data_IF_796796784157
#
_entry.id   IF_796796784157
#
_cell.length_a   1.000
_cell.length_b   1.000
_cell.length_c   1.000
_cell.angle_alpha   90.00
_cell.angle_beta   90.00
_cell.angle_gamma   90.00
#
_symmetry.space_group_name_H-M   'P 1'
#
loop_
_entity.id
_entity.type
_entity.pdbx_description
1 polymer ?
#
# COMPACT_ATOMS: atom_id res chain seq x y z
N UNK A 1 57.34 41.33 28.75
CA UNK A 1 56.18 41.61 27.94
C UNK A 1 55.66 40.13 27.42
N UNK A 2 54.98 39.32 28.04
CA UNK A 2 54.78 38.03 27.87
C UNK A 2 53.66 37.43 27.74
N UNK A 3 52.81 38.11 26.48
CA UNK A 3 51.56 37.24 26.48
C UNK A 3 50.95 36.09 26.03
N UNK A 4 50.09 35.65 27.41
CA UNK A 4 49.61 34.04 27.35
C UNK A 4 48.81 34.26 26.58
N UNK A 5 48.55 33.40 25.55
CA UNK A 5 47.85 33.02 24.58
C UNK A 5 47.00 31.68 25.08
N UNK A 6 45.04 32.45 25.79
CA UNK A 6 44.41 31.41 26.71
C UNK A 6 43.94 30.85 25.10
N UNK A 7 43.89 29.13 25.33
CA UNK A 7 43.54 27.95 24.62
C UNK A 7 41.83 28.32 25.01
N UNK A 8 40.95 28.34 23.55
CA UNK A 8 39.69 27.94 24.32
C UNK A 8 39.50 26.56 24.63
N UNK A 9 39.40 25.92 25.24
CA UNK A 9 38.82 24.44 26.29
C UNK A 9 37.84 24.46 25.40
N UNK A 10 37.71 23.25 24.46
CA UNK A 10 36.82 23.03 23.58
C UNK A 10 35.97 22.73 24.66
N UNK A 11 34.85 22.34 24.77
CA UNK A 11 33.76 21.80 26.16
C UNK A 11 33.11 20.88 24.83
N UNK A 12 33.83 19.58 24.95
CA UNK A 12 33.59 18.14 24.63
C UNK A 12 31.79 18.11 25.14
N UNK A 13 31.06 18.54 24.47
CA UNK A 13 29.23 18.29 24.71
C UNK A 13 29.21 16.51 25.37
N UNK A 14 29.22 16.64 26.01
CA UNK A 14 28.79 15.58 26.35
C UNK A 14 27.47 14.98 26.28
N UNK A 15 27.42 14.83 24.91
CA UNK A 15 26.24 13.88 24.73
C UNK A 15 25.74 13.18 25.72
N UNK A 16 24.86 13.03 27.02
CA UNK A 16 24.41 11.80 27.17
C UNK A 16 23.76 10.95 26.73
N UNK A 17 24.58 9.63 26.37
CA UNK A 17 23.40 8.77 25.94
C UNK A 17 22.45 8.43 27.01
N UNK A 18 21.37 8.47 26.40
CA UNK A 18 20.37 7.70 27.10
C UNK A 18 20.50 6.43 27.07
N UNK A 19 20.26 5.89 28.07
CA UNK A 19 20.13 4.22 28.19
C UNK A 19 19.47 3.71 26.95
N UNK A 20 20.02 3.04 26.54
CA UNK A 20 19.25 2.21 25.08
C UNK A 20 18.20 1.20 25.64
N UNK A 21 17.29 1.40 25.67
CA UNK A 21 16.19 0.62 25.75
C UNK A 21 16.51 -0.79 24.94
N UNK A 22 16.20 -2.43 25.78
CA UNK A 22 15.76 -3.79 25.27
C UNK A 22 15.39 -3.81 23.98
N UNK A 23 15.99 -4.22 23.18
CA UNK A 23 15.24 -4.66 21.93
C UNK A 23 13.49 -5.30 21.28
N UNK A 24 13.83 -6.55 22.42
CA UNK A 24 12.67 -7.27 22.51
C UNK A 24 11.44 -6.13 23.25
N UNK A 25 11.77 -5.67 24.06
CA UNK A 25 10.40 -4.87 25.09
C UNK A 25 10.18 -3.62 24.05
N UNK A 26 11.24 -2.63 23.19
CA UNK A 26 11.21 -2.16 22.20
C UNK A 26 9.83 -2.43 21.20
N UNK A 27 10.68 -3.40 20.55
CA UNK A 27 9.63 -4.21 20.44
C UNK A 27 8.56 -4.46 19.95
N UNK A 28 8.04 -5.52 20.75
CA UNK A 28 7.08 -5.41 21.51
C UNK A 28 5.80 -4.88 21.85
N UNK A 29 6.42 -3.40 22.48
CA UNK A 29 5.95 -2.61 22.68
C UNK A 29 5.19 -1.94 21.93
N UNK A 30 6.12 -1.44 20.96
CA UNK A 30 5.40 -1.42 19.35
C UNK A 30 4.49 -1.56 18.70
N UNK A 31 4.79 -3.28 18.41
CA UNK A 31 3.59 -4.21 18.07
C UNK A 31 2.23 -3.97 18.87
N UNK A 32 2.66 -4.07 20.27
CA UNK A 32 0.86 -3.60 20.84
C UNK A 32 0.68 -2.37 20.76
N UNK A 33 1.53 -1.20 20.40
CA UNK A 33 0.66 -0.35 20.36
C UNK A 33 0.09 0.31 18.72
N UNK A 34 0.66 -0.21 17.55
CA UNK A 34 0.09 0.06 16.54
C UNK A 34 -1.06 -0.87 16.48
N UNK A 35 -1.31 -2.53 16.90
CA UNK A 35 -1.93 -3.26 17.32
C UNK A 35 -3.97 -2.66 17.93
N UNK A 36 -2.75 -2.18 18.68
CA UNK A 36 -3.94 -1.04 20.25
C UNK A 36 -4.82 -0.16 18.99
N UNK A 37 -4.21 0.68 18.64
CA UNK A 37 -4.62 2.16 17.73
C UNK A 37 -5.38 1.67 16.31
N UNK A 38 -4.89 0.69 15.86
CA UNK A 38 -5.65 0.30 14.58
C UNK A 38 -7.19 -0.35 15.01
N UNK A 39 -7.00 -1.26 16.13
CA UNK A 39 -7.92 -2.28 16.86
C UNK A 39 -9.31 -1.18 17.40
N UNK A 40 -8.91 -0.27 18.32
CA UNK A 40 -9.68 0.82 18.80
C UNK A 40 -10.24 2.22 17.95
N UNK A 41 -9.62 2.11 16.85
CA UNK A 41 -10.41 2.88 15.64
C UNK A 41 -11.36 2.16 14.85
N UNK A 42 -11.10 0.88 14.55
CA UNK A 42 -12.01 -0.12 13.94
C UNK A 42 -13.25 0.14 14.93
N UNK A 43 -13.22 -0.59 16.19
CA UNK A 43 -14.12 -0.32 16.88
C UNK A 43 -14.99 0.70 17.67
N UNK A 44 -14.12 2.25 17.62
CA UNK A 44 -14.71 3.32 17.98
C UNK A 44 -15.74 3.79 16.81
N UNK A 45 -15.67 3.41 15.48
CA UNK A 45 -16.30 3.61 14.22
C UNK A 45 -17.63 2.35 14.28
N UNK A 46 -17.30 1.35 14.49
CA UNK A 46 -18.21 0.29 14.66
C UNK A 46 -19.41 0.45 15.68
N UNK A 47 -18.69 1.19 17.42
CA UNK A 47 -20.08 1.25 18.37
C UNK A 47 -20.35 2.80 17.71
N UNK A 48 -19.69 3.61 17.16
CA UNK A 48 -20.50 4.89 16.69
C UNK A 48 -21.52 4.75 15.52
N UNK A 49 -21.68 3.52 14.88
CA UNK A 49 -22.45 2.76 14.12
C UNK A 49 -23.15 2.43 14.54
N UNK A 50 -23.19 1.24 15.77
CA UNK A 50 -24.32 0.96 16.68
C UNK A 50 -25.42 1.93 16.96
N UNK A 51 -24.38 2.82 17.74
CA UNK A 51 -24.99 3.88 18.26
C UNK A 51 -26.38 4.82 17.12
N UNK A 52 -26.16 5.06 15.88
CA UNK A 52 -26.42 5.85 14.54
C UNK A 52 -27.99 4.61 14.14
N UNK A 53 -27.37 3.04 14.57
CA UNK A 53 -28.56 2.34 14.04
C UNK A 53 -29.32 1.77 15.05
N UNK A 54 -29.55 1.77 16.49
CA UNK A 54 -30.11 1.54 17.26
C UNK A 54 -30.30 -0.14 16.97
N UNK A 55 -29.90 -0.88 16.54
CA UNK A 55 -30.19 -2.22 16.59
C UNK A 55 -28.81 -3.00 17.01
N UNK A 56 -29.18 -4.41 17.78
CA UNK A 56 -28.05 -5.23 18.07
C UNK A 56 -27.38 -4.91 19.45
N UNK A 57 -26.87 -5.26 19.89
CA UNK A 57 -25.93 -5.07 21.05
C UNK A 57 -24.64 -4.73 21.35
N UNK A 58 -24.00 -3.90 22.42
CA UNK A 58 -22.91 -2.97 22.59
C UNK A 58 -21.71 -4.34 22.04
N UNK A 59 -22.02 -5.32 22.54
CA UNK A 59 -20.87 -6.48 22.55
C UNK A 59 -20.58 -7.07 20.85
N UNK A 60 -21.92 -6.99 20.48
CA UNK A 60 -21.99 -7.57 19.17
C UNK A 60 -21.46 -6.22 17.70
N UNK A 61 -20.76 -5.04 18.85
CA UNK A 61 -20.64 -3.60 17.78
C UNK A 61 -18.87 -3.68 17.99
N UNK A 62 -18.73 -4.30 19.76
CA UNK A 62 -17.12 -4.71 19.74
C UNK A 62 -16.90 -5.35 18.85
N UNK A 63 -17.22 -6.58 18.51
CA UNK A 63 -17.29 -7.93 18.22
C UNK A 63 -16.93 -7.59 16.52
N UNK A 64 -18.16 -6.90 15.59
CA UNK A 64 -17.65 -6.16 14.15
C UNK A 64 -16.78 -5.20 14.31
N UNK A 65 -16.28 -4.24 14.97
CA UNK A 65 -14.87 -3.47 14.61
C UNK A 65 -13.63 -4.11 14.80
N UNK A 66 -13.75 -5.17 15.56
CA UNK A 66 -12.45 -6.35 15.67
C UNK A 66 -12.26 -7.26 14.49
N UNK A 67 -13.30 -7.08 13.74
CA UNK A 67 -13.40 -8.37 12.72
C UNK A 67 -13.36 -7.03 11.24
N UNK A 68 -13.91 -6.29 11.40
CA UNK A 68 -13.27 -4.71 10.56
C UNK A 68 -11.75 -4.68 10.66
N UNK A 69 -11.36 -4.68 11.97
CA UNK A 69 -10.06 -4.58 11.98
C UNK A 69 -8.95 -5.46 11.26
N UNK A 70 -9.80 -6.97 11.40
CA UNK A 70 -8.88 -8.23 10.91
C UNK A 70 -8.88 -8.26 9.48
N UNK A 71 -10.05 -7.45 8.70
CA UNK A 71 -10.20 -7.62 7.42
C UNK A 71 -9.26 -6.51 6.93
N UNK A 72 -8.90 -5.24 7.05
CA UNK A 72 -7.66 -4.17 7.40
C UNK A 72 -6.57 -5.03 7.25
N UNK A 73 -6.31 -6.11 7.70
CA UNK A 73 -4.83 -6.78 7.78
C UNK A 73 -5.10 -7.68 6.79
N UNK A 74 -6.20 -8.23 5.85
CA UNK A 74 -6.08 -8.92 4.87
C UNK A 74 -6.34 -10.05 5.26
N UNK A 75 -6.74 -10.57 6.63
CA UNK A 75 -7.14 -11.97 7.34
C UNK A 75 -8.41 -12.36 6.68
N UNK A 76 -9.15 -11.79 5.41
CA UNK A 76 -10.21 -12.52 5.32
C UNK A 76 -11.16 -12.92 6.17
N UNK A 77 -12.92 -12.85 6.27
CA UNK A 77 -13.71 -13.61 6.73
C UNK A 77 -14.39 -14.21 6.18
N UNK A 78 -14.84 -15.01 6.56
CA UNK A 78 -15.84 -15.94 6.30
C UNK A 78 -17.26 -15.80 7.21
N UNK A 79 -18.57 -15.66 6.64
CA UNK A 79 -19.67 -15.22 7.42
C UNK A 79 -20.96 -16.11 6.46
N UNK A 80 -21.24 -17.18 7.34
CA UNK A 80 -22.31 -17.87 6.74
C UNK A 80 -22.05 -18.50 5.30
N UNK A 81 -20.93 -18.83 4.50
CA UNK A 81 -21.20 -18.92 3.39
C UNK A 81 -20.68 -17.75 2.32
N UNK A 82 -20.53 -16.60 2.75
CA UNK A 82 -20.16 -15.53 2.19
C UNK A 82 -18.55 -15.40 2.45
N UNK A 83 -17.72 -15.13 1.84
CA UNK A 83 -16.46 -14.44 1.49
C UNK A 83 -16.00 -13.48 1.41
N UNK A 84 -15.43 -12.66 2.20
CA UNK A 84 -15.02 -11.42 1.91
C UNK A 84 -13.61 -11.37 2.38
N UNK A 85 -12.99 -10.66 1.20
CA UNK A 85 -10.98 -11.20 1.17
C UNK A 85 -10.58 -9.56 0.52
N UNK A 86 -11.48 -8.81 -0.02
CA UNK A 86 -10.86 -7.68 -0.41
C UNK A 86 -11.26 -6.52 0.87
N UNK A 87 -9.72 -6.13 0.34
CA UNK A 87 -8.87 -5.29 1.82
C UNK A 87 -9.24 -4.14 1.43
N UNK A 88 -9.55 -2.94 2.18
CA UNK A 88 -9.83 -1.72 2.36
C UNK A 88 -8.29 -1.29 2.48
N UNK A 89 -7.19 -1.12 1.79
CA UNK A 89 -6.10 -0.55 1.45
C UNK A 89 -5.79 0.89 2.04
N UNK A 90 -6.79 1.84 2.16
CA UNK A 90 -6.57 2.83 2.82
C UNK A 90 -5.81 2.71 3.85
N UNK A 91 -6.97 2.19 5.12
CA UNK A 91 -6.59 1.05 6.55
C UNK A 91 -5.52 0.70 6.20
N UNK A 92 -5.19 -0.38 5.69
CA UNK A 92 -3.97 -1.50 5.05
C UNK A 92 -2.82 -0.32 5.47
N UNK A 93 -2.59 1.01 4.67
CA UNK A 93 -1.72 1.85 4.48
C UNK A 93 -1.24 2.36 5.82
N UNK A 94 -2.56 2.99 6.62
CA UNK A 94 -2.10 3.96 7.84
C UNK A 94 -2.01 2.82 8.68
N UNK A 95 -1.75 1.39 8.89
CA UNK A 95 -1.46 0.42 9.55
C UNK A 95 0.08 -0.03 9.00
N UNK A 96 0.46 -0.01 7.72
CA UNK A 96 1.55 0.12 7.10
C UNK A 96 2.70 1.18 7.91
N UNK A 97 2.27 2.39 7.46
CA UNK A 97 2.99 3.30 8.29
C UNK A 97 2.97 3.25 9.64
N UNK A 98 2.13 3.27 10.54
CA UNK A 98 2.44 3.09 11.88
C UNK A 98 3.45 1.80 12.14
N UNK A 99 3.75 1.03 11.34
CA UNK A 99 4.14 -0.70 11.57
C UNK A 99 5.45 0.46 11.57
N UNK A 100 5.61 0.97 10.02
CA UNK A 100 6.55 1.61 9.70
C UNK A 100 7.71 2.65 10.33
N UNK A 101 6.27 3.66 11.78
CA UNK A 101 6.72 4.50 12.13
C UNK A 101 7.66 3.82 13.80
N UNK A 102 6.68 2.64 14.39
CA UNK A 102 6.98 1.71 15.57
C UNK A 102 8.51 1.02 15.31
N UNK A 103 8.77 0.68 14.13
CA UNK A 103 9.84 0.06 13.87
C UNK A 103 10.99 1.25 13.89
N UNK A 104 10.93 2.28 12.86
CA UNK A 104 11.82 3.35 13.54
C UNK A 104 11.72 3.52 14.80
N UNK A 105 11.35 3.62 15.47
CA UNK A 105 11.17 4.17 16.81
C UNK A 105 11.94 2.88 17.92
N UNK A 106 11.48 1.88 17.24
CA UNK A 106 12.53 0.79 18.15
C UNK A 106 13.96 0.93 17.84
N UNK A 107 13.98 1.34 16.11
CA UNK A 107 15.99 0.95 15.56
C UNK A 107 17.01 2.37 16.21
N UNK A 108 16.05 3.27 16.92
CA UNK A 108 16.85 4.59 16.42
C UNK A 108 16.83 4.40 18.98
N UNK A 109 15.82 3.61 18.91
CA UNK A 109 15.87 3.95 20.99
C UNK A 109 16.25 2.38 21.37
N UNK A 110 16.39 1.06 20.67
CA UNK A 110 17.51 0.08 21.15
C UNK A 110 18.86 0.24 20.26
N UNK A 111 19.58 -0.43 21.26
CA UNK A 111 21.26 -0.71 20.33
C UNK A 111 21.12 -1.81 19.37
N UNK A 112 20.27 -1.28 18.81
CA UNK A 112 20.89 -2.39 16.60
C UNK A 112 22.14 -1.79 16.61
N UNK A 113 22.70 -2.66 16.38
CA UNK A 113 24.40 -2.77 15.73
C UNK A 113 24.76 -3.52 13.90
N UNK A 114 24.35 -4.26 14.19
CA UNK A 114 23.90 -5.48 12.97
C UNK A 114 22.90 -5.83 12.72
N UNK A 115 23.22 -6.68 11.31
CA UNK A 115 22.14 -7.06 10.98
C UNK A 115 20.88 -7.99 11.29
N UNK A 116 22.02 -8.91 12.53
CA UNK A 116 21.06 -10.00 13.26
C UNK A 116 20.18 -9.23 14.05
N UNK A 117 21.00 -8.14 15.35
CA UNK A 117 19.77 -7.37 15.70
C UNK A 117 18.55 -6.94 14.90
N UNK A 118 19.05 -6.31 14.02
CA UNK A 118 17.81 -5.72 13.06
C UNK A 118 16.63 -6.78 13.01
N UNK A 119 17.32 -8.08 12.39
CA UNK A 119 16.56 -9.36 11.72
C UNK A 119 15.83 -9.36 13.56
N UNK A 120 16.66 -9.91 14.38
CA UNK A 120 15.96 -10.11 15.65
C UNK A 120 15.03 -9.39 15.92
N UNK A 121 15.31 -8.13 15.69
CA UNK A 121 14.12 -7.00 16.15
C UNK A 121 12.22 -6.99 15.35
N UNK A 122 13.08 -7.43 14.03
CA UNK A 122 12.09 -7.49 12.91
C UNK A 122 11.39 -8.97 13.77
N UNK A 123 11.79 -10.22 13.53
CA UNK A 123 11.08 -11.16 14.20
C UNK A 123 10.40 -11.07 15.50
N UNK A 124 10.41 -9.94 16.70
CA UNK A 124 10.49 -10.06 17.70
C UNK A 124 8.50 -8.73 17.78
N UNK A 125 8.96 -7.87 16.53
CA UNK A 125 7.93 -7.10 16.36
C UNK A 125 6.75 -7.58 15.66
N UNK A 126 7.31 -8.23 14.25
CA UNK A 126 6.09 -8.95 13.64
C UNK A 126 6.09 -9.96 14.63
N UNK A 127 6.46 -11.14 15.26
CA UNK A 127 5.74 -12.00 16.12
C UNK A 127 4.71 -11.56 17.09
N UNK A 128 4.84 -10.71 18.19
CA UNK A 128 4.25 -9.56 18.64
C UNK A 128 2.84 -9.40 18.27
N UNK A 129 2.94 -8.41 16.96
CA UNK A 129 1.74 -8.28 16.45
C UNK A 129 0.68 -9.29 15.73
N UNK A 130 1.69 -10.33 14.85
CA UNK A 130 0.75 -11.63 14.81
C UNK A 130 0.00 -12.13 15.31
N UNK A 131 0.81 -12.75 16.38
CA UNK A 131 0.43 -12.78 18.30
C UNK A 131 -1.00 -11.88 18.57
N UNK A 132 -1.11 -10.22 18.37
CA UNK A 132 -2.03 -9.94 19.03
C UNK A 132 -3.20 -10.03 18.14
N UNK A 133 -2.99 -10.23 16.34
CA UNK A 133 -3.85 -10.22 15.62
C UNK A 133 -4.14 -12.02 15.23
N UNK A 134 -3.56 -13.27 15.76
CA UNK A 134 -4.24 -14.45 16.50
C UNK A 134 -4.80 -14.36 16.99
N UNK A 135 -5.16 -13.47 18.93
CA UNK A 135 -5.66 -13.31 19.92
C UNK A 135 -6.44 -12.70 19.38
N UNK A 136 -7.18 -11.44 18.37
CA UNK A 136 -7.99 -11.04 18.50
C UNK A 136 -8.97 -11.81 17.31
N UNK A 137 -8.48 -12.55 16.98
CA UNK A 137 -8.86 -13.84 15.34
C UNK A 137 -9.71 -14.52 16.35
N UNK A 138 -9.26 -15.21 17.41
CA UNK A 138 -9.78 -16.17 18.19
C UNK A 138 -10.96 -15.95 18.96
N UNK A 139 -10.22 -14.61 19.88
CA UNK A 139 -11.90 -13.82 20.33
C UNK A 139 -12.93 -13.64 19.98
N UNK A 140 -12.71 -13.13 18.60
CA UNK A 140 -13.87 -12.98 17.36
C UNK A 140 -14.84 -13.76 16.90
N UNK A 141 -14.10 -14.84 16.93
CA UNK A 141 -14.71 -16.91 16.32
C UNK A 141 -16.08 -16.91 16.73
N UNK A 142 -16.86 -17.54 16.07
CA UNK A 142 -18.15 -17.72 16.41
C UNK A 142 -18.85 -18.54 15.24
N UNK A 143 -19.82 -19.59 16.00
CA UNK A 143 -20.38 -20.57 14.42
C UNK A 143 -20.80 -19.64 13.39
N UNK A 144 -20.76 -19.48 12.11
CA UNK A 144 -20.99 -19.27 10.83
C UNK A 144 -19.99 -17.69 11.09
N UNK A 145 -19.24 -17.64 11.73
CA UNK A 145 -18.59 -16.30 11.62
C UNK A 145 -16.94 -16.25 12.47
N UNK A 146 -16.19 -16.67 11.20
CA UNK A 146 -14.90 -16.74 11.19
C UNK A 146 -13.54 -16.15 10.42
N UNK A 147 -12.32 -15.32 11.17
CA UNK A 147 -11.57 -15.03 9.97
C UNK A 147 -10.40 -16.41 9.47
N UNK A 148 -10.10 -16.07 8.41
CA UNK A 148 -9.08 -17.60 7.87
C UNK A 148 -7.73 -17.09 8.97
N UNK A 149 -7.10 -18.41 9.30
CA UNK A 149 -6.00 -18.05 10.42
C UNK A 149 -4.98 -17.89 9.67
N UNK A 150 -5.08 -18.68 8.49
CA UNK A 150 -3.38 -18.68 7.76
C UNK A 150 -3.37 -17.42 7.06
N UNK A 151 -4.42 -17.17 6.06
CA UNK A 151 -4.49 -15.67 5.96
C UNK A 151 -4.06 -14.85 6.64
N UNK A 152 -4.22 -14.46 7.54
CA UNK A 152 -4.15 -14.02 9.09
C UNK A 152 -2.91 -13.74 9.56
N UNK A 153 -2.17 -14.84 9.95
CA UNK A 153 -0.57 -15.06 10.46
C UNK A 153 -0.09 -14.54 9.30
N UNK A 154 -0.17 -14.80 7.68
CA UNK A 154 0.58 -14.41 6.38
C UNK A 154 0.34 -12.96 6.17
N UNK A 155 -0.81 -11.96 6.38
CA UNK A 155 -0.59 -11.29 6.13
C UNK A 155 0.03 -10.27 7.47
N UNK A 156 -0.41 -10.03 8.29
CA UNK A 156 -0.29 -9.75 9.82
C UNK A 156 1.84 -9.77 9.47
N UNK A 157 2.17 -11.28 9.18
CA UNK A 157 3.31 -11.44 9.84
C UNK A 157 4.38 -10.33 8.41
N UNK A 158 3.74 -10.47 7.20
CA UNK A 158 4.10 -9.87 6.03
C UNK A 158 4.15 -8.39 6.00
N UNK A 159 2.86 -8.07 6.40
CA UNK A 159 2.83 -6.24 6.71
C UNK A 159 3.88 -5.81 7.80
N UNK A 160 3.96 -6.62 9.18
CA UNK A 160 5.03 -6.03 10.45
C UNK A 160 6.17 -6.10 9.20
N UNK A 161 7.08 -7.42 8.90
CA UNK A 161 7.93 -7.85 8.59
C UNK A 161 8.46 -6.34 7.26
N UNK A 162 7.58 -6.36 6.41
CA UNK A 162 7.88 -5.07 5.35
C UNK A 162 8.42 -3.79 5.92
N UNK A 163 7.32 -3.56 6.73
CA UNK A 163 6.75 -1.96 6.86
C UNK A 163 7.31 -1.98 8.15
N UNK A 164 7.26 -2.46 9.21
CA UNK A 164 8.04 -2.66 10.80
C UNK A 164 9.54 -2.77 10.66
N UNK A 165 9.79 -4.03 9.56
CA UNK A 165 11.45 -3.86 8.63
C UNK A 165 12.04 -2.77 8.21
N UNK A 166 11.71 -2.27 7.53
CA UNK A 166 12.04 -1.22 6.46
C UNK A 166 12.27 -0.21 7.65
N UNK A 167 11.22 0.57 8.63
CA UNK A 167 11.37 1.55 9.89
C UNK A 167 11.98 1.22 10.56
N UNK A 168 12.94 -0.14 11.22
CA UNK A 168 13.75 -0.94 12.09
C UNK A 168 15.18 -0.27 11.69
N UNK A 169 15.10 -0.97 10.01
CA UNK A 169 16.56 -0.87 9.20
C UNK A 169 16.85 0.50 8.89
N UNK A 170 15.90 1.89 9.11
CA UNK A 170 15.74 3.14 8.73
C UNK A 170 16.52 3.77 10.07
N UNK A 171 15.84 3.63 11.25
CA UNK A 171 16.03 3.76 12.71
C UNK A 171 17.18 3.69 13.04
N UNK A 172 17.78 2.30 12.77
CA UNK A 172 18.88 1.83 13.29
C UNK A 172 20.45 2.54 12.36
N UNK A 173 20.05 2.95 11.34
CA UNK A 173 20.96 3.31 10.37
C UNK A 173 21.73 2.78 9.50
N UNK A 174 21.15 1.17 9.05
CA UNK A 174 21.61 -0.28 8.17
C UNK A 174 21.11 0.31 7.26
N UNK A 175 20.24 1.37 6.50
CA UNK A 175 19.92 0.94 5.43
C UNK A 175 20.82 1.45 4.30
N UNK A 176 21.92 2.08 4.63
CA UNK A 176 23.27 2.48 3.37
C UNK A 176 23.38 1.34 3.25
N UNK A 177 23.75 0.82 4.73
CA UNK A 177 25.48 -0.20 4.40
C UNK A 177 24.47 -1.23 3.65
N UNK A 178 23.32 -1.66 3.94
CA UNK A 178 22.20 -2.71 3.06
C UNK A 178 22.26 -2.43 1.76
N UNK A 179 22.00 -0.94 1.11
CA UNK A 179 22.15 -0.31 -0.21
C UNK A 179 23.63 -0.99 -1.17
N UNK A 180 24.49 -0.38 -0.11
CA UNK A 180 25.81 -0.43 -0.69
C UNK A 180 26.44 -1.81 -0.97
N UNK A 181 25.70 -2.88 -0.49
CA UNK A 181 26.04 -4.71 -0.80
C UNK A 181 25.21 -4.59 -2.27
N UNK A 182 24.24 -4.01 -3.00
CA UNK A 182 23.89 -4.40 -3.92
C UNK A 182 24.48 -3.82 -5.01
N UNK A 183 24.65 -4.90 -6.28
CA UNK A 183 25.01 -4.05 -7.45
C UNK A 183 24.49 -2.69 -8.07
N UNK A 184 25.35 -1.87 -8.49
CA UNK A 184 24.76 -0.36 -8.94
C UNK A 184 23.71 -0.83 -9.90
N UNK A 185 23.17 -1.41 -10.88
CA UNK A 185 21.84 -1.93 -11.55
C UNK A 185 21.17 -2.29 -11.11
N UNK A 186 21.31 -3.36 -9.46
CA UNK A 186 19.89 -3.23 -8.59
C UNK A 186 19.56 -2.06 -8.02
N UNK A 187 20.23 -1.18 -7.17
CA UNK A 187 20.33 -0.36 -6.83
C UNK A 187 19.70 0.85 -7.67
N UNK A 188 19.51 0.99 -9.00
CA UNK A 188 19.06 1.57 -9.90
C UNK A 188 18.05 1.40 -10.16
N UNK A 189 17.75 -0.12 -10.56
CA UNK A 189 16.39 -1.17 -10.72
C UNK A 189 15.92 -0.24 -9.20
N UNK A 190 15.99 -0.63 -8.02
CA UNK A 190 14.59 -0.37 -6.95
C UNK A 190 14.66 0.99 -6.86
N UNK A 191 15.65 2.23 -7.36
CA UNK A 191 15.62 3.52 -7.50
C UNK A 191 14.18 3.86 -8.26
N UNK A 192 14.93 3.62 -9.62
CA UNK A 192 13.87 3.87 -10.84
C UNK A 192 12.42 3.07 -10.56
N UNK A 193 12.62 1.86 -10.19
CA UNK A 193 11.16 1.01 -10.08
C UNK A 193 10.32 1.73 -9.20
N UNK A 194 10.85 2.08 -8.00
CA UNK A 194 9.80 3.16 -7.17
C UNK A 194 9.15 4.48 -7.45
N UNK A 195 10.40 5.13 -8.40
CA UNK A 195 9.97 5.77 -9.28
C UNK A 195 8.74 6.12 -10.36
N UNK A 196 8.42 5.00 -10.94
CA UNK A 196 7.67 4.15 -11.86
C UNK A 196 6.53 3.91 -11.63
N UNK A 197 6.87 3.52 -10.08
CA UNK A 197 5.36 2.89 -9.38
C UNK A 197 4.66 4.56 -9.03
N UNK A 198 5.24 5.18 -8.59
CA UNK A 198 5.25 6.34 -7.95
C UNK A 198 4.17 7.64 -9.58
N UNK A 199 4.35 6.96 -10.77
CA UNK A 199 4.18 7.61 -11.73
C UNK A 199 3.29 7.13 -11.58
N UNK A 200 3.06 6.02 -11.84
CA UNK A 200 1.40 4.95 -12.24
C UNK A 200 0.24 5.62 -11.15
N UNK A 201 1.25 5.65 -10.12
CA UNK A 201 0.31 5.83 -8.93
C UNK A 201 -0.29 7.09 -8.64
N UNK A 202 0.06 8.22 -9.17
CA UNK A 202 -0.24 9.32 -9.51
C UNK A 202 -0.88 9.60 -10.87
N UNK A 203 -0.85 8.92 -11.74
CA UNK A 203 -1.62 9.13 -12.67
C UNK A 203 -2.86 8.76 -12.75
N UNK A 204 -2.89 7.72 -11.86
CA UNK A 204 -3.89 6.37 -11.51
C UNK A 204 -5.29 7.47 -10.68
N UNK A 205 -4.30 8.33 -10.05
CA UNK A 205 -5.09 9.30 -9.18
C UNK A 205 -5.82 10.11 -9.47
N UNK A 206 -4.89 10.74 -10.47
CA UNK A 206 -5.48 11.59 -11.61
C UNK A 206 -6.46 11.35 -12.03
N UNK A 207 -6.55 10.36 -12.82
CA UNK A 207 -8.06 9.79 -13.73
C UNK A 207 -8.50 9.63 -12.96
N UNK A 208 -8.80 8.65 -11.41
CA UNK A 208 -9.57 8.13 -10.64
C UNK A 208 -10.41 9.71 -10.24
N UNK A 209 -9.22 10.87 -10.07
CA UNK A 209 -10.24 12.07 -9.67
C UNK A 209 -11.06 12.68 -10.58
N UNK A 210 -10.26 12.79 -11.69
CA UNK A 210 -11.51 13.38 -12.95
C UNK A 210 -12.57 12.43 -13.40
N UNK A 211 -12.54 11.25 -12.98
CA UNK A 211 -13.87 10.27 -13.08
C UNK A 211 -15.02 10.57 -11.96
N UNK A 212 -14.25 11.15 -10.41
CA UNK A 212 -15.16 11.20 -9.47
C UNK A 212 -15.35 12.46 -9.30
N UNK A 213 -14.83 13.81 -10.13
CA UNK A 213 -15.45 14.78 -10.54
C UNK A 213 -16.52 14.67 -11.22
N UNK A 214 -16.14 14.56 -12.84
CA UNK A 214 -17.37 14.28 -13.76
C UNK A 214 -18.40 13.22 -12.97
N UNK A 215 -18.38 12.88 -12.39
CA UNK A 215 -19.66 12.39 -11.60
C UNK A 215 -20.57 12.30 -10.32
N UNK A 216 -19.72 13.21 -9.89
CA UNK A 216 -19.62 14.03 -8.37
C UNK A 216 -21.25 13.79 -8.09
N UNK A 217 -21.90 14.70 -8.85
CA UNK A 217 -23.29 14.72 -8.31
C UNK A 217 -24.46 13.63 -8.07
N UNK A 218 -23.49 12.56 -9.08
CA UNK A 218 -24.59 11.28 -9.01
C UNK A 218 -23.99 10.66 -7.80
N UNK A 219 -22.47 10.73 -7.47
CA UNK A 219 -22.17 10.17 -6.54
C UNK A 219 -22.38 10.63 -4.91
N UNK A 220 -23.09 11.97 -4.60
CA UNK A 220 -23.75 12.62 -3.73
C UNK A 220 -25.48 12.37 -3.75
N UNK A 221 -26.41 11.95 -4.80
CA UNK A 221 -27.15 11.05 -4.76
C UNK A 221 -27.65 10.31 -4.37
N UNK A 222 -25.99 8.92 -4.69
CA UNK A 222 -26.38 7.78 -3.93
C UNK A 222 -26.02 8.12 -2.57
N UNK A 223 -25.38 8.71 -2.28
CA UNK A 223 -25.00 8.90 -1.01
C UNK A 223 -26.08 9.49 -0.10
N UNK A 224 -26.94 10.72 -0.44
CA UNK A 224 -28.29 10.89 0.17
C UNK A 224 -29.16 9.43 0.05
N UNK A 225 -29.35 9.19 -0.55
CA UNK A 225 -30.26 7.84 -1.23
C UNK A 225 -29.81 6.72 -0.26
N UNK A 226 -29.06 6.15 0.52
CA UNK A 226 -28.79 5.53 1.86
C UNK A 226 -29.03 6.00 3.26
N UNK A 227 -29.89 6.93 3.09
CA UNK A 227 -30.70 8.10 4.49
C UNK A 227 -29.77 7.11 5.74
N UNK A 228 -28.59 7.46 6.31
CA UNK A 228 -27.97 7.27 7.08
C UNK A 228 -27.51 8.76 8.39
N UNK A 229 -28.48 9.33 8.14
CA UNK A 229 -27.92 10.37 9.18
C UNK A 229 -26.75 11.67 8.89
N UNK A 230 -26.62 11.77 9.88
CA UNK A 230 -24.92 12.31 10.53
C UNK A 230 -24.03 11.57 10.67
N UNK A 231 -24.26 10.17 11.14
CA UNK A 231 -22.94 9.55 11.30
C UNK A 231 -22.97 8.79 10.26
N UNK A 232 -24.60 8.07 10.28
CA UNK A 232 -24.52 7.46 8.20
C UNK A 232 -23.26 7.99 7.57
N UNK A 233 -23.30 9.20 7.41
CA UNK A 233 -22.76 9.78 6.03
C UNK A 233 -21.05 9.63 6.64
N UNK A 234 -20.84 9.88 8.16
CA UNK A 234 -19.23 9.70 8.77
C UNK A 234 -18.99 8.63 8.53
N UNK A 235 -19.75 7.19 8.81
CA UNK A 235 -19.49 6.37 8.68
C UNK A 235 -19.20 6.03 6.69
N UNK A 236 -19.93 6.14 6.09
CA UNK A 236 -19.72 6.32 4.61
C UNK A 236 -18.29 6.99 4.07
N UNK A 237 -18.27 7.98 4.84
CA UNK A 237 -17.08 8.86 4.60
C UNK A 237 -15.85 7.74 4.99
N UNK A 238 -15.73 7.48 6.22
CA UNK A 238 -14.86 6.54 6.56
C UNK A 238 -14.27 5.39 5.44
N UNK A 239 -15.50 4.62 5.45
CA UNK A 239 -15.49 3.25 4.65
C UNK A 239 -15.19 4.15 3.31
N UNK A 240 -15.93 4.66 2.59
CA UNK A 240 -14.93 5.29 1.26
C UNK A 240 -13.74 5.89 1.58
N UNK A 241 -13.30 6.75 2.02
CA UNK A 241 -11.24 6.98 1.95
C UNK A 241 -10.39 5.95 2.39
N UNK A 242 -11.00 4.78 3.14
CA UNK A 242 -10.83 3.53 3.18
C UNK A 242 -10.41 2.48 2.24
N UNK A 243 -11.18 2.83 0.92
CA UNK A 243 -11.70 2.22 -0.35
C UNK A 243 -10.91 3.09 -1.37
N UNK A 244 -10.94 4.58 -0.95
CA UNK A 244 -9.99 5.22 -2.59
C UNK A 244 -8.90 4.23 -3.04
N UNK A 245 -7.31 4.30 -2.39
CA UNK A 245 -6.23 3.37 -2.62
C UNK A 245 -7.11 2.25 -3.92
N UNK A 246 -7.87 1.31 -3.36
CA UNK A 246 -8.64 0.17 -3.81
C UNK A 246 -9.07 0.90 -5.70
N UNK A 247 -9.60 1.96 -5.35
CA UNK A 247 -10.29 2.77 -6.33
C UNK A 247 -9.15 3.03 -7.56
N UNK A 248 -8.27 3.93 -6.84
CA UNK A 248 -7.18 3.95 -7.57
C UNK A 248 -6.41 3.38 -8.48
N UNK A 249 -5.97 1.73 -7.60
CA UNK A 249 -5.26 0.85 -8.14
C UNK A 249 -6.07 0.21 -9.47
N UNK A 250 -7.80 0.04 -8.93
CA UNK A 250 -8.89 -0.13 -10.48
C UNK A 250 -8.33 0.79 -11.39
N UNK A 251 -8.63 2.28 -11.11
CA UNK A 251 -7.81 2.87 -12.40
C UNK A 251 -6.94 2.79 -12.82
N UNK A 252 -5.64 2.83 -12.23
CA UNK A 252 -4.49 2.41 -12.66
C UNK A 252 -4.19 0.79 -13.42
N UNK A 253 -5.33 -0.13 -13.60
CA UNK A 253 -5.50 -0.92 -14.06
C UNK A 253 -5.89 -0.79 -15.57
N UNK A 254 -6.94 -0.03 -15.55
CA UNK A 254 -7.59 0.94 -16.19
C UNK A 254 -6.79 1.39 -17.67
N UNK A 255 -5.66 2.28 -17.18
CA UNK A 255 -4.63 3.03 -17.31
C UNK A 255 -3.44 2.24 -18.18
N UNK A 256 -3.35 1.00 -17.47
CA UNK A 256 -2.23 -0.20 -18.09
C UNK A 256 -2.79 -0.44 -19.62
N UNK A 257 -4.28 -0.85 -19.52
CA UNK A 257 -4.99 -1.38 -20.68
C UNK A 257 -6.16 -2.38 -20.23
N UNK A 258 -5.79 -3.62 -19.31
CA UNK A 258 -6.32 -4.60 -18.74
C UNK A 258 -7.43 -4.01 -18.20
N UNK A 259 -7.58 -3.34 -17.15
CA UNK A 259 -9.41 -2.83 -16.67
C UNK A 259 -9.55 -3.90 -14.99
N UNK A 260 -10.08 -3.84 -14.65
CA UNK A 260 -10.80 -3.85 -13.61
C UNK A 260 -12.30 -4.79 -13.50
N UNK A 261 -12.65 -5.56 -12.47
CA UNK A 261 -14.14 -6.50 -12.84
C UNK A 261 -14.60 -5.86 -11.72
N UNK A 262 -15.94 -5.56 -11.40
CA UNK A 262 -17.06 -4.98 -10.21
C UNK A 262 -18.13 -6.06 -10.23
N UNK A 263 -17.71 -7.19 -10.05
CA UNK A 263 -18.35 -8.50 -9.82
C UNK A 263 -18.08 -9.44 -11.40
N UNK A 264 -18.63 -10.66 -10.82
CA UNK A 264 -18.37 -11.68 -11.72
C UNK A 264 -18.94 -11.76 -12.65
N UNK A 265 -18.56 -11.51 -14.39
CA UNK A 265 -18.74 -11.24 -15.66
C UNK A 265 -19.01 -9.81 -15.75
N UNK A 266 -18.08 -9.14 -15.57
CA UNK A 266 -17.93 -7.54 -15.82
C UNK A 266 -16.62 -7.62 -16.00
N UNK A 267 -16.46 -6.11 -16.78
CA UNK A 267 -15.13 -5.68 -17.20
C UNK A 267 -14.78 -4.03 -17.28
N UNK A 268 -14.08 -3.76 -17.16
CA UNK A 268 -14.20 -1.83 -17.09
C UNK A 268 -12.81 -1.85 -17.57
N UNK A 269 -12.80 -1.72 -19.24
CA UNK A 269 -11.32 -1.42 -19.77
C UNK A 269 -11.74 -0.80 -20.81
N UNK A 270 -10.48 0.76 -21.34
CA UNK A 270 -10.19 1.11 -22.22
C UNK A 270 -10.90 0.70 -23.61
N UNK A 271 -10.96 -0.30 -23.69
CA UNK A 271 -11.27 -1.45 -24.73
C UNK A 271 -12.91 -1.37 -24.49
N UNK A 272 -13.59 -1.18 -24.07
CA UNK A 272 -15.24 -1.21 -23.64
C UNK A 272 -15.50 -1.46 -22.38
N UNK A 273 -16.78 -1.27 -21.82
CA UNK A 273 -17.58 -1.59 -20.60
C UNK A 273 -18.39 -1.95 -20.72
N UNK A 274 -18.43 -3.42 -19.76
CA UNK A 274 -19.63 -4.39 -19.36
C UNK A 274 -19.72 -3.95 -18.04
N UNK A 275 -20.93 -3.80 -17.76
CA UNK A 275 -21.23 -3.58 -16.41
C UNK A 275 -22.53 -4.32 -16.20
N UNK A 276 -22.91 -4.85 -14.85
CA UNK A 276 -24.25 -5.59 -14.38
C UNK A 276 -24.65 -4.71 -13.16
N UNK A 277 -25.18 -5.32 -12.00
CA UNK A 277 -26.20 -4.88 -11.19
C UNK A 277 -25.00 -4.43 -10.38
N UNK A 278 -25.11 -3.25 -9.80
CA UNK A 278 -24.28 -2.48 -9.49
C UNK A 278 -24.75 -2.23 -7.69
N UNK A 279 -23.82 -2.68 -6.49
CA UNK A 279 -24.33 -2.23 -5.43
C UNK A 279 -24.78 -0.92 -4.91
N UNK A 280 -25.12 -0.08 -4.00
CA UNK A 280 -25.52 1.33 -4.45
C UNK A 280 -24.27 1.85 -3.42
N UNK A 281 -22.89 2.07 -4.43
CA UNK A 281 -21.74 3.14 -3.53
C UNK A 281 -21.57 3.89 -3.93
N UNK A 282 -21.06 5.05 -3.51
CA UNK A 282 -21.25 5.80 -4.12
C UNK A 282 -19.86 6.20 -5.10
N UNK A 283 -18.24 5.19 -4.67
CA UNK A 283 -17.36 5.00 -5.60
C UNK A 283 -17.40 4.42 -6.88
N UNK A 284 -18.88 3.63 -7.00
CA UNK A 284 -19.41 3.30 -8.52
C UNK A 284 -20.05 4.06 -9.14
N UNK A 285 -20.21 5.42 -9.05
CA UNK A 285 -20.90 6.30 -10.03
C UNK A 285 -19.76 6.99 -10.74
N UNK A 286 -18.75 7.00 -10.01
CA UNK A 286 -17.57 7.10 -11.20
C UNK A 286 -17.19 5.94 -12.46
N UNK A 287 -17.72 4.92 -12.31
CA UNK A 287 -17.18 4.37 -13.63
C UNK A 287 -17.96 4.70 -14.84
N UNK A 288 -16.92 4.75 -16.05
CA UNK A 288 -17.65 4.81 -16.95
C UNK A 288 -18.88 3.81 -17.99
N UNK A 289 -18.99 4.32 -18.50
CA UNK A 289 -20.23 3.87 -19.51
C UNK A 289 -20.00 3.68 -20.97
N UNK A 290 -20.28 2.73 -21.42
CA UNK A 290 -20.44 2.61 -23.13
C UNK A 290 -18.97 2.01 -23.53
N UNK A 291 -18.98 2.19 -24.82
CA UNK A 291 -18.25 2.11 -25.42
C UNK A 291 -16.37 2.87 -25.77
N UNK A 292 -15.63 2.29 -25.45
CA UNK A 292 -14.09 2.96 -25.10
C UNK A 292 -14.05 3.96 -26.19
N UNK A 293 -13.91 5.33 -25.66
CA UNK A 293 -13.40 6.65 -26.33
C UNK A 293 -11.87 6.44 -26.79
N UNK A 294 -11.30 6.94 -27.98
CA UNK A 294 -9.82 6.96 -28.60
C UNK A 294 -9.05 7.13 -27.66
N UNK A 295 -9.17 8.19 -26.85
CA UNK A 295 -8.33 9.04 -25.93
C UNK A 295 -8.08 8.23 -24.66
N UNK A 296 -9.23 7.36 -24.34
CA UNK A 296 -8.82 6.03 -23.10
C UNK A 296 -7.72 4.84 -23.99
N UNK A 297 -7.90 4.37 -24.93
CA UNK A 297 -7.33 4.13 -25.62
C UNK A 297 -5.21 4.59 -25.59
N UNK A 298 -5.42 6.16 -26.05
CA UNK A 298 -3.95 6.56 -25.56
C UNK A 298 -3.36 6.35 -23.95
N UNK A 299 -4.21 6.20 -23.33
CA UNK A 299 -3.33 6.19 -21.95
C UNK A 299 -2.79 5.17 -21.94
N UNK A 300 -2.83 4.08 -22.50
CA UNK A 300 -2.03 2.95 -22.70
C UNK A 300 -0.68 3.36 -22.89
N UNK A 301 -0.04 4.41 -22.81
CA UNK A 301 1.06 5.46 -23.14
C UNK A 301 1.52 5.58 -22.28
N UNK A 302 0.78 5.85 -21.09
CA UNK A 302 1.60 6.50 -19.45
C UNK A 302 2.51 5.01 -19.00
N UNK A 303 2.17 3.79 -19.16
CA UNK A 303 2.90 3.09 -18.57
C UNK A 303 4.43 2.79 -19.39
N UNK A 304 4.82 3.42 -20.61
CA UNK A 304 5.72 3.47 -20.86
C UNK A 304 6.36 4.51 -20.48
N UNK A 305 5.62 5.78 -20.24
CA UNK A 305 6.56 6.58 -19.61
C UNK A 305 6.50 6.66 -18.41
N UNK A 306 6.14 5.92 -17.68
CA UNK A 306 6.42 5.73 -16.30
C UNK A 306 7.54 4.83 -15.81
N UNK A 307 7.61 3.98 -16.98
CA UNK A 307 9.04 3.43 -17.21
C UNK A 307 10.36 4.17 -17.68
N UNK A 308 10.04 5.33 -19.07
CA UNK A 308 11.21 6.43 -19.29
C UNK A 308 11.48 7.15 -18.08
N UNK A 309 10.85 7.24 -17.49
CA UNK A 309 11.00 8.13 -15.56
C UNK A 309 12.13 7.01 -14.88
N UNK A 310 11.68 6.00 -15.12
CA UNK A 310 11.97 4.68 -13.82
C UNK A 310 13.55 4.52 -14.20
N UNK A 311 13.64 4.50 -15.90
CA UNK A 311 15.18 4.03 -16.53
C UNK A 311 15.87 5.33 -16.45
N UNK A 312 15.67 6.71 -16.63
CA UNK A 312 16.41 7.86 -16.59
C UNK A 312 16.54 7.95 -15.00
N UNK A 313 15.83 8.20 -14.20
CA UNK A 313 16.27 7.77 -12.75
C UNK A 313 17.05 6.88 -12.46
N UNK A 314 17.01 5.80 -13.04
CA UNK A 314 18.38 4.54 -12.47
C UNK A 314 19.07 4.88 -12.90
N UNK A 315 19.63 5.18 -14.20
CA UNK A 315 20.80 5.58 -15.07
C UNK A 315 21.41 7.18 -14.48
N UNK A 316 21.00 7.71 -14.05
CA UNK A 316 21.27 9.21 -13.24
C UNK A 316 21.57 9.10 -11.88
N UNK A 317 21.12 8.04 -11.06
CA UNK A 317 21.41 8.19 -9.50
C UNK A 317 22.56 7.07 -9.74
N UNK A 318 22.46 6.02 -10.35
CA UNK A 318 23.66 4.75 -10.58
C UNK A 318 24.02 4.80 -11.39
N UNK A 319 25.29 5.73 -12.10
CA UNK A 319 25.97 5.70 -13.70
C UNK A 319 26.27 4.62 -14.01
N UNK A 320 25.93 4.00 -15.03
CA UNK A 320 26.47 2.85 -16.05
C UNK A 320 27.33 3.06 -17.22
N UNK A 321 28.45 2.81 -17.93
CA UNK A 321 29.09 3.49 -18.98
C UNK A 321 28.39 1.98 -20.43
N UNK A 322 28.52 2.10 -21.54
CA UNK A 322 28.29 2.45 -22.83
C UNK A 322 26.74 2.15 -22.62
N UNK A 323 26.07 2.11 -23.96
CA UNK A 323 24.90 2.13 -24.09
C UNK A 323 24.28 0.91 -24.00
N UNK A 324 24.50 -0.33 -24.21
CA UNK A 324 24.00 -1.71 -23.62
C UNK A 324 23.89 -1.55 -22.14
N UNK A 325 24.71 -1.28 -21.33
CA UNK A 325 24.55 -1.18 -19.64
C UNK A 325 23.81 -0.08 -19.59
N UNK A 326 23.15 0.91 -20.20
CA UNK A 326 22.53 1.67 -19.54
C UNK A 326 21.01 1.23 -20.11
N UNK A 327 20.77 0.94 -21.40
CA UNK A 327 19.64 0.01 -21.72
C UNK A 327 19.15 -1.08 -20.90
N UNK A 328 20.21 -1.73 -20.38
CA UNK A 328 20.00 -2.95 -19.81
C UNK A 328 19.47 -2.03 -18.06
N UNK A 329 20.02 -1.51 -17.17
CA UNK A 329 19.52 -0.71 -16.21
C UNK A 329 18.53 -0.17 -16.29
N UNK A 330 17.89 0.46 -17.27
CA UNK A 330 16.52 0.93 -17.27
C UNK A 330 15.90 -0.14 -17.22
N UNK A 331 15.90 -0.88 -18.37
CA UNK A 331 15.26 -2.50 -18.25
C UNK A 331 14.88 -2.58 -17.29
N UNK A 332 15.55 -2.88 -16.60
CA UNK A 332 15.14 -3.45 -14.91
C UNK A 332 14.54 -2.60 -13.67
N UNK A 333 14.52 -1.22 -14.15
CA UNK A 333 13.99 -0.19 -13.49
C UNK A 333 12.57 0.28 -13.75
N UNK A 334 12.36 -0.37 -15.49
CA UNK A 334 10.95 -0.89 -16.02
C UNK A 334 10.37 -1.80 -15.78
N UNK A 335 11.15 -3.16 -15.36
CA UNK A 335 10.44 -4.18 -15.04
C UNK A 335 10.32 -4.21 -13.63
N UNK A 336 11.24 -3.78 -12.84
CA UNK A 336 10.86 -3.36 -11.12
C UNK A 336 9.54 -2.09 -11.07
N UNK A 337 9.27 -1.45 -12.10
CA UNK A 337 7.71 -0.83 -12.06
C UNK A 337 6.93 -1.77 -12.40
N UNK A 338 6.44 -2.32 -13.73
CA UNK A 338 5.49 -3.22 -13.57
C UNK A 338 5.63 -4.33 -12.37
N UNK A 339 6.20 -5.15 -12.09
CA UNK A 339 5.99 -6.05 -10.97
C UNK A 339 5.73 -4.67 -9.71
N UNK A 340 6.41 -4.38 -9.02
CA UNK A 340 5.96 -3.22 -8.62
C UNK A 340 4.63 -2.99 -8.39
N UNK A 341 3.87 -2.12 -9.57
CA UNK A 341 2.90 -1.96 -9.34
C UNK A 341 1.67 -3.21 -10.02
N UNK A 342 2.16 -4.31 -10.13
CA UNK A 342 1.56 -5.59 -10.01
C UNK A 342 1.03 -5.97 -9.17
N UNK A 343 2.28 -6.23 -7.76
CA UNK A 343 2.05 -6.50 -6.72
C UNK A 343 0.92 -5.60 -6.34
N UNK A 344 1.07 -4.01 -6.19
CA UNK A 344 -0.31 -3.47 -5.54
C UNK A 344 -1.54 -3.45 -6.08
N UNK A 345 -1.64 -4.04 -7.43
CA UNK A 345 -2.62 -3.98 -8.03
C UNK A 345 -3.60 -5.72 -7.53
N UNK A 346 -2.65 -6.61 -7.53
CA UNK A 346 -2.88 -7.86 -6.69
C UNK A 346 -3.48 -7.72 -5.04
N UNK A 347 -2.95 -6.74 -4.34
CA UNK A 347 -3.62 -6.06 -2.40
C UNK A 347 -5.08 -5.68 -3.21
N UNK A 348 -5.52 -4.78 -4.58
CA UNK A 348 -6.66 -4.25 -4.51
C UNK A 348 -7.58 -5.27 -4.44
N UNK A 349 -7.46 -6.80 -5.53
CA UNK A 349 -8.35 -7.94 -5.69
C UNK A 349 -9.10 -8.26 -4.29
N UNK A 350 -10.34 -8.84 -4.51
CA UNK A 350 -10.90 -9.60 -3.95
C UNK A 350 -12.40 -10.02 -3.64
N UNK A 351 -12.85 -10.61 -2.55
CA UNK A 351 -14.37 -10.92 -2.85
C UNK A 351 -14.92 -9.98 -1.65
N UNK A 352 -16.07 -9.59 -2.20
CA UNK A 352 -16.61 -8.16 -1.16
C UNK A 352 -17.82 -8.11 -0.86
N UNK A 353 -18.62 -9.39 -1.29
CA UNK A 353 -19.74 -9.60 -0.85
C UNK A 353 -20.14 -11.54 -1.85
N UNK A 354 -21.13 -11.93 -1.85
CA UNK A 354 -21.81 -13.03 -2.13
C UNK A 354 -22.12 -13.42 -3.99
N UNK A 355 -22.39 -14.00 -4.06
CA UNK A 355 -22.67 -14.65 -5.41
C UNK A 355 -21.20 -13.53 -6.45
N UNK A 356 -22.31 -12.79 -7.35
CA UNK A 356 -21.16 -11.73 -8.60
C UNK A 356 -20.08 -10.86 -7.70
N UNK A 357 -20.25 -10.62 -6.30
CA UNK A 357 -19.35 -10.19 -5.60
C UNK A 357 -17.87 -10.81 -5.21
N UNK A 358 -18.49 -11.67 -5.79
CA UNK A 358 -16.86 -12.75 -5.41
C UNK A 358 -16.00 -12.53 -6.24
N UNK A 359 -15.90 -11.71 -7.60
CA UNK A 359 -14.64 -11.41 -8.28
C UNK A 359 -14.79 -9.64 -8.21
N UNK A 360 -14.07 -8.98 -7.61
CA UNK A 360 -14.08 -7.39 -7.50
C UNK A 360 -12.20 -7.37 -7.83
N UNK A 361 -11.90 -6.49 -8.21
CA UNK A 361 -10.51 -5.55 -8.58
C UNK A 361 -9.97 -5.63 -9.95
N UNK A 362 -8.77 -5.20 -10.23
CA UNK A 362 -7.77 -5.63 -11.39
C UNK A 362 -7.58 -6.99 -11.77
N UNK A 363 -7.24 -7.60 -12.58
CA UNK A 363 -6.72 -8.71 -13.30
C UNK A 363 -5.23 -8.53 -13.10
N UNK A 364 -5.13 -8.58 -12.08
CA UNK A 364 -3.48 -8.12 -11.33
C UNK A 364 -2.45 -8.77 -12.25
N UNK A 365 -2.80 -10.38 -12.66
CA UNK A 365 -1.54 -11.00 -13.63
C UNK A 365 -1.50 -10.56 -14.58
N UNK A 366 -2.09 -10.10 -15.73
CA UNK A 366 -2.73 -9.16 -16.77
C UNK A 366 -2.12 -7.53 -17.06
N UNK A 367 -1.95 -6.88 -15.94
CA UNK A 367 -1.85 -6.20 -15.31
C UNK A 367 -0.37 -5.62 -15.16
N UNK A 368 0.40 -6.43 -14.39
CA UNK A 368 1.60 -6.73 -14.27
C UNK A 368 2.26 -7.19 -15.19
N UNK A 369 2.01 -7.88 -15.89
CA UNK A 369 2.68 -8.47 -17.48
C UNK A 369 2.81 -7.13 -18.59
N UNK A 370 1.34 -6.60 -18.54
CA UNK A 370 1.67 -5.53 -19.45
C UNK A 370 2.58 -3.91 -19.12
N UNK A 371 2.17 -3.88 -17.69
CA UNK A 371 2.78 -2.80 -16.96
C UNK A 371 4.65 -2.96 -17.50
N UNK A 372 4.94 -3.81 -16.91
CA UNK A 372 6.14 -4.67 -17.12
C UNK A 372 6.79 -4.61 -18.23
N UNK A 373 6.15 -4.89 -19.86
CA UNK A 373 6.39 -4.46 -21.03
C UNK A 373 6.57 -3.26 -21.67
N UNK A 374 5.55 -2.51 -21.22
CA UNK A 374 5.38 -0.94 -21.50
C UNK A 374 6.28 -0.36 -20.70
N UNK A 375 6.43 -0.65 -19.57
CA UNK A 375 7.96 0.04 -18.80
C UNK A 375 9.11 -0.25 -18.94
N UNK A 376 8.77 -1.58 -19.37
CA UNK A 376 11.01 -2.25 -19.91
C UNK A 376 11.08 -1.09 -21.48
N UNK A 377 10.05 -1.40 -22.35
CA UNK A 377 10.19 -0.68 -23.08
C UNK A 377 10.79 0.97 -23.48
N UNK A 378 9.77 1.71 -22.25
CA UNK A 378 10.18 3.04 -22.13
C UNK A 378 11.58 2.91 -20.97
N UNK A 379 11.71 2.43 -20.46
CA UNK A 379 13.08 2.31 -19.47
C UNK A 379 13.74 2.02 -20.17
N UNK A 380 14.44 1.63 -20.94
CA UNK A 380 15.16 0.91 -22.00
C UNK A 380 15.69 2.40 -23.26
N UNK A 381 13.96 2.79 -23.48
CA UNK A 381 14.50 3.52 -24.63
C UNK A 381 15.05 4.97 -24.04
N UNK A 382 14.27 5.35 -23.22
CA UNK A 382 14.49 6.55 -23.09
C UNK A 382 16.25 7.58 -22.28
N UNK A 383 16.68 6.73 -21.62
CA UNK A 383 18.30 6.45 -21.09
C UNK A 383 19.03 6.10 -22.42
N UNK A 384 18.74 5.85 -23.09
CA UNK A 384 19.38 5.54 -24.23
C UNK A 384 19.94 6.02 -25.48
N UNK A 385 18.54 7.01 -25.90
CA UNK A 385 18.49 7.49 -26.64
C UNK A 385 19.52 8.80 -25.95
N UNK A 386 18.79 9.31 -25.14
CA UNK A 386 19.50 10.50 -24.59
C UNK A 386 21.32 10.61 -24.05
N UNK A 387 21.42 9.47 -23.99
CA UNK A 387 23.27 8.89 -23.96
C UNK A 387 23.82 9.03 -25.18
N UNK A 388 23.14 8.50 -26.23
CA UNK A 388 23.20 8.72 -27.77
C UNK A 388 23.37 9.79 -28.46
N UNK A 389 22.37 10.97 -27.99
CA UNK A 389 22.37 12.03 -27.96
C UNK A 389 23.24 12.92 -27.77
N UNK A 390 24.01 12.59 -26.26
CA UNK A 390 24.99 13.20 -25.49
C UNK A 390 26.02 13.06 -26.18
N UNK A 391 26.51 11.87 -27.06
CA UNK A 391 27.98 11.37 -27.33
C UNK A 391 27.89 11.71 -28.57
N UNK A 392 26.89 12.54 -29.43
CA UNK A 392 26.84 13.43 -30.88
C UNK A 392 27.31 15.18 -30.76
#
# INVERSE_FOLDING_TARGET
MTSTLARPLMRVRQTTRTPKRPLALSAIAAALWVACVGLLFCVVVSVAAWFAADTGSFNAAIRVGALAWLVTLGAGLHLDGVTLTAIPLGLTAVTAWLLYRGGRWVGVSSAVRSGRDAALGVMVLGGAFTATVVAVRFATSSPGISADLLRSVVASSGLAGVFGGLGLVRGAGLAEHLLDRLPAVARGALAGGCAGVAVLIVASGCLYTFAVGMHFSEAVSVAEGMRGGAVGAAILTVVGLAAVPNAVLCAGSFLVGPGFAVGAGTSVAPAGVTLGALPAFPLFAALPAGDGEWWQQALVAIPVLAGAVAGSIAVRRHPVDGLSRVAISGSCAGLATGIGFGALTWLATGAIGPGRMQEFGPDWTTTALVASVAAVLGGAAAPAAARWLADR
#
